data_IF_334695904067
#
_entry.id   IF_334695904067
#
_cell.length_a   1.000
_cell.length_b   1.000
_cell.length_c   1.000
_cell.angle_alpha   90.00
_cell.angle_beta   90.00
_cell.angle_gamma   90.00
#
_symmetry.space_group_name_H-M   'P 1'
#
loop_
_entity.id
_entity.type
_entity.pdbx_description
1 polymer ?
#
# COMPACT_ATOMS: atom_id res chain seq x y z
N UNK A 1 26.95 4.33 6.57
CA UNK A 1 26.43 4.09 5.40
C UNK A 1 24.39 3.89 6.22
N UNK A 2 23.76 4.92 5.89
CA UNK A 2 22.27 5.29 6.25
C UNK A 2 21.55 3.74 6.21
N UNK A 3 21.40 2.87 6.81
CA UNK A 3 19.84 2.27 6.35
C UNK A 3 19.35 2.75 5.70
N UNK A 4 18.45 2.52 4.64
CA UNK A 4 17.82 3.05 4.18
C UNK A 4 16.24 2.44 4.67
N UNK A 5 15.10 3.05 4.69
CA UNK A 5 13.72 2.84 5.07
C UNK A 5 12.70 2.58 4.16
N UNK A 6 12.97 1.35 4.04
CA UNK A 6 12.01 0.04 3.34
C UNK A 6 10.72 0.60 3.49
N UNK A 7 10.28 0.94 2.37
CA UNK A 7 8.71 1.33 2.44
C UNK A 7 7.84 0.11 1.26
N UNK A 8 6.61 -0.55 1.86
CA UNK A 8 6.07 -1.31 1.02
C UNK A 8 5.26 -0.73 0.86
N UNK A 9 4.64 -0.50 -0.76
CA UNK A 9 3.66 -0.38 -1.15
C UNK A 9 2.46 -1.48 -2.11
N UNK A 10 1.55 -1.77 -1.58
CA UNK A 10 0.05 -2.55 -1.83
C UNK A 10 -0.42 -1.51 -3.14
N UNK A 11 -1.21 -2.44 -4.33
CA UNK A 11 -1.69 -1.00 -5.30
C UNK A 11 -0.91 -0.67 -5.72
N UNK A 12 0.73 -0.96 -5.95
CA UNK A 12 2.04 -0.15 -6.68
C UNK A 12 1.39 0.18 -8.20
N UNK A 13 0.73 -0.64 -9.15
CA UNK A 13 -0.04 -0.51 -9.98
C UNK A 13 -0.67 0.12 -10.82
N UNK A 14 -1.23 0.71 -9.65
CA UNK A 14 -2.36 0.99 -9.71
C UNK A 14 -2.08 2.92 -9.42
N UNK A 15 -3.06 4.02 -10.09
CA UNK A 15 -2.69 5.66 -10.73
C UNK A 15 -2.06 5.71 -9.17
N UNK A 16 -2.73 5.81 -7.68
CA UNK A 16 -2.40 5.92 -6.65
C UNK A 16 -1.05 5.46 -5.90
N UNK A 17 -1.32 4.22 -6.49
CA UNK A 17 0.49 3.54 -5.98
C UNK A 17 1.18 4.06 -6.59
N UNK A 18 1.33 4.39 -8.06
CA UNK A 18 2.44 4.82 -8.82
C UNK A 18 2.59 6.09 -8.60
N UNK A 19 1.65 6.90 -7.83
CA UNK A 19 2.35 8.67 -7.61
C UNK A 19 2.93 8.25 -6.57
N UNK A 20 3.06 7.35 -5.43
CA UNK A 20 3.11 7.46 -4.19
C UNK A 20 4.55 7.04 -4.08
N UNK A 21 4.91 6.36 -5.08
CA UNK A 21 6.44 5.18 -5.56
C UNK A 21 6.94 6.71 -6.14
N UNK A 22 6.61 7.53 -6.66
CA UNK A 22 7.23 8.82 -7.49
C UNK A 22 7.86 9.42 -6.59
N UNK A 23 6.84 10.00 -5.19
CA UNK A 23 6.99 10.97 -4.29
C UNK A 23 8.58 9.83 -3.78
N UNK A 24 8.28 9.04 -3.31
CA UNK A 24 9.16 8.14 -2.28
C UNK A 24 10.40 7.76 -2.73
N UNK A 25 10.58 7.91 -4.08
CA UNK A 25 11.90 7.93 -4.20
C UNK A 25 12.31 8.86 -5.15
N UNK A 26 12.01 10.26 -4.58
CA UNK A 26 12.43 11.84 -5.22
C UNK A 26 13.13 12.13 -4.57
N UNK A 27 14.30 13.09 -4.73
CA UNK A 27 15.25 13.62 -3.83
C UNK A 27 14.53 14.59 -2.73
N UNK A 28 14.99 14.93 -1.60
CA UNK A 28 13.99 15.72 -0.85
C UNK A 28 14.35 17.09 -1.59
N UNK A 29 13.57 17.91 -0.92
CA UNK A 29 13.73 19.38 -1.00
C UNK A 29 15.14 20.10 -0.89
N UNK A 30 15.72 19.57 -0.27
CA UNK A 30 17.41 20.03 -0.40
C UNK A 30 17.91 19.29 -1.68
N UNK A 31 17.91 18.60 -2.52
CA UNK A 31 18.39 17.94 -3.24
C UNK A 31 19.04 17.06 -2.44
N UNK A 32 18.89 16.28 -1.15
CA UNK A 32 19.40 15.00 -0.69
C UNK A 32 18.86 13.50 -1.44
N UNK A 33 19.78 12.74 -1.63
CA UNK A 33 18.75 11.29 -1.59
C UNK A 33 17.77 11.02 -1.03
N UNK A 34 16.58 10.32 -1.29
CA UNK A 34 15.91 9.89 -0.88
C UNK A 34 16.07 8.99 0.27
N UNK A 35 15.58 9.07 1.29
CA UNK A 35 15.96 7.65 2.65
C UNK A 35 15.33 6.85 2.53
N UNK A 36 14.06 7.05 1.67
CA UNK A 36 13.36 5.64 1.36
C UNK A 36 13.31 4.55 -0.14
N UNK A 37 13.30 3.47 0.44
CA UNK A 37 13.79 2.55 -0.71
C UNK A 37 12.03 1.75 -0.69
N UNK A 38 11.58 1.31 -1.51
CA UNK A 38 10.45 0.52 -2.16
C UNK A 38 10.91 -0.73 -2.66
N UNK A 39 9.44 -1.41 -1.87
CA UNK A 39 8.87 -2.65 -1.99
C UNK A 39 8.25 -2.47 -2.93
N UNK A 40 7.09 -2.82 -3.71
CA UNK A 40 5.86 -2.88 -4.75
C UNK A 40 5.05 -4.75 -4.66
N UNK A 41 4.18 -4.53 -3.95
CA UNK A 41 3.57 -6.04 -4.42
C UNK A 41 2.87 -5.57 -5.68
N UNK A 42 2.71 -6.96 -6.33
CA UNK A 42 1.98 -6.66 -7.67
C UNK A 42 1.85 -8.24 -8.00
N UNK A 43 0.42 -8.64 -8.10
CA UNK A 43 0.29 -9.83 -8.81
C UNK A 43 1.11 -10.75 -10.04
N UNK A 44 1.57 -9.70 -10.96
CA UNK A 44 2.09 -10.22 -11.87
C UNK A 44 3.29 -8.93 -12.07
N UNK A 45 4.76 -9.52 -11.74
CA UNK A 45 5.49 -8.46 -11.76
C UNK A 45 6.34 -8.23 -13.13
N UNK A 46 5.69 -9.23 -14.32
CA UNK A 46 6.28 -9.24 -15.49
C UNK A 46 5.20 -8.09 -16.40
N UNK A 47 3.86 -7.76 -16.19
CA UNK A 47 3.81 -6.93 -16.18
C UNK A 47 3.89 -5.41 -17.21
N UNK A 48 3.57 -4.97 -18.20
CA UNK A 48 3.86 -3.57 -18.71
C UNK A 48 4.04 -2.37 -17.24
N UNK A 49 2.84 -2.91 -16.76
CA UNK A 49 2.11 -1.85 -15.50
C UNK A 49 3.19 -2.11 -14.29
N UNK A 50 4.09 -3.07 -14.14
CA UNK A 50 5.17 -3.73 -12.74
C UNK A 50 6.13 -3.51 -13.57
N UNK A 51 6.43 -3.58 -14.55
CA UNK A 51 7.70 -2.87 -14.78
C UNK A 51 7.84 -1.50 -14.54
N UNK A 52 7.21 -0.69 -14.64
CA UNK A 52 7.56 1.05 -14.25
C UNK A 52 7.90 1.27 -13.38
N UNK A 53 7.77 0.93 -12.26
CA UNK A 53 8.69 0.99 -11.10
C UNK A 53 9.71 0.32 -10.98
N UNK A 54 10.25 -0.61 -11.61
CA UNK A 54 11.33 -2.03 -11.40
C UNK A 54 12.49 -1.04 -12.47
N UNK A 55 11.90 -0.11 -13.44
CA UNK A 55 13.24 0.54 -14.29
C UNK A 55 13.29 1.73 -13.64
N UNK A 56 12.58 1.96 -12.72
CA UNK A 56 13.16 2.84 -11.49
C UNK A 56 13.84 2.16 -10.31
N UNK A 57 14.34 1.07 -10.11
CA UNK A 57 15.51 0.92 -9.39
C UNK A 57 13.98 0.42 -7.97
N UNK A 58 12.94 -0.08 -7.76
CA UNK A 58 12.22 -0.30 -7.39
C UNK A 58 11.91 -2.42 -7.38
N UNK A 59 11.91 -2.51 -5.82
CA UNK A 59 11.62 -3.77 -5.90
C UNK A 59 10.30 -4.56 -6.21
N UNK A 60 10.16 -5.52 -6.84
CA UNK A 60 8.88 -5.94 -6.84
C UNK A 60 9.01 -7.46 -6.49
N UNK A 61 7.66 -7.69 -5.77
CA UNK A 61 7.70 -9.26 -5.02
C UNK A 61 6.45 -9.55 -5.49
N UNK A 62 6.13 -10.75 -6.14
CA UNK A 62 5.23 -10.99 -6.82
C UNK A 62 3.84 -11.88 -5.72
N UNK A 63 2.76 -11.19 -5.69
CA UNK A 63 1.68 -11.82 -4.42
C UNK A 63 -0.16 -10.96 -4.85
N UNK A 64 -0.70 -10.67 -3.66
CA UNK A 64 -1.78 -10.62 -3.88
C UNK A 64 -1.99 -10.04 -2.67
N UNK A 65 -3.15 -8.79 -2.26
CA UNK A 65 -3.17 -8.02 -1.33
C UNK A 65 -4.57 -9.03 -0.73
N UNK A 66 -5.28 -9.83 -0.88
CA UNK A 66 -6.50 -10.81 -0.40
C UNK A 66 -5.68 -11.94 -0.20
N UNK A 67 -4.16 -12.67 -0.36
CA UNK A 67 -3.61 -13.87 0.12
C UNK A 67 -2.92 -13.62 1.06
N UNK A 68 -3.30 -14.34 2.25
CA UNK A 68 -3.10 -14.30 3.38
C UNK A 68 -1.79 -15.11 3.58
N UNK A 69 -0.31 -14.99 2.12
CA UNK A 69 1.19 -15.44 2.46
C UNK A 69 2.00 -14.10 2.33
N UNK A 70 0.79 -13.06 2.29
CA UNK A 70 1.65 -11.89 2.37
C UNK A 70 2.51 -11.17 3.23
N UNK A 71 2.39 -12.28 4.11
CA UNK A 71 3.95 -11.69 5.43
C UNK A 71 5.52 -11.28 4.92
N UNK A 72 5.76 -12.21 3.74
CA UNK A 72 6.71 -12.05 3.26
C UNK A 72 7.10 -10.65 2.83
N UNK A 73 5.72 -10.29 2.60
CA UNK A 73 6.18 -8.57 1.92
C UNK A 73 5.96 -7.57 2.94
N UNK A 74 5.99 -7.95 4.57
CA UNK A 74 6.35 -7.07 5.59
C UNK A 74 7.43 -7.21 5.94
N UNK A 75 7.95 -8.23 6.00
CA UNK A 75 9.39 -8.87 6.41
C UNK A 75 10.75 -7.47 6.08
N UNK A 76 11.11 -6.95 7.65
CA UNK A 76 12.38 -5.33 7.30
C UNK A 76 11.82 -4.51 6.77
N UNK A 77 10.32 -4.24 6.87
CA UNK A 77 9.76 -2.44 6.11
C UNK A 77 9.26 -1.99 7.26
N UNK A 78 9.94 -0.60 6.97
CA UNK A 78 9.74 0.54 7.75
C UNK A 78 8.62 1.62 8.03
N UNK A 79 7.83 1.09 6.83
CA UNK A 79 6.48 1.87 6.53
C UNK A 79 5.76 1.32 5.36
N UNK A 80 4.19 1.37 5.14
CA UNK A 80 3.52 0.80 4.84
C UNK A 80 2.35 1.78 3.48
N UNK A 81 2.16 2.19 2.49
CA UNK A 81 1.15 2.65 1.69
C UNK A 81 0.32 1.11 1.35
N UNK A 82 -0.81 1.13 1.97
CA UNK A 82 -2.09 0.33 1.33
C UNK A 82 -2.86 0.83 0.86
N UNK A 83 -3.41 0.61 -0.67
CA UNK A 83 -4.52 0.60 -1.16
C UNK A 83 -4.70 -0.99 -2.22
N UNK A 84 -6.31 -1.02 -1.82
CA UNK A 84 -6.70 -2.10 -1.59
C UNK A 84 -7.95 -1.74 -2.95
N UNK A 85 -8.73 -3.03 -3.44
CA UNK A 85 -9.34 -2.58 -4.77
C UNK A 85 -10.66 -3.60 -4.58
N UNK A 86 -11.58 -2.83 -3.76
CA UNK A 86 -13.31 -3.64 -3.86
C UNK A 86 -13.67 -4.17 -4.84
N UNK A 87 -13.42 -3.51 -6.19
CA UNK A 87 -14.29 -3.22 -7.22
C UNK A 87 -13.36 -5.16 -7.73
N UNK A 88 -12.33 -5.21 -8.03
CA UNK A 88 -12.11 -6.69 -8.43
C UNK A 88 -12.27 -7.64 -7.22
N UNK A 89 -12.77 -7.60 -5.83
CA UNK A 89 -12.36 -8.73 -4.20
C UNK A 89 -13.76 -8.78 -4.05
N UNK A 90 -14.88 -7.51 -3.68
CA UNK A 90 -15.70 -7.43 -3.32
C UNK A 90 -15.92 -7.14 -2.14
N UNK A 91 -16.35 -6.26 -1.43
CA UNK A 91 -16.82 -5.21 -0.28
C UNK A 91 -16.21 -5.99 0.61
N UNK A 92 -16.87 -7.46 0.84
CA UNK A 92 -16.64 -8.25 2.39
C UNK A 92 -15.12 -8.54 2.73
N UNK A 93 -14.52 -9.10 1.05
CA UNK A 93 -13.55 -9.99 1.14
C UNK A 93 -12.34 -8.59 1.09
N UNK A 94 -12.27 -7.30 0.88
CA UNK A 94 -11.81 -6.48 0.82
C UNK A 94 -11.74 -6.25 2.67
N UNK A 95 -12.72 -5.85 3.09
CA UNK A 95 -12.52 -5.47 4.62
C UNK A 95 -11.75 -6.81 5.39
N UNK A 96 -12.20 -8.31 5.06
CA UNK A 96 -11.68 -9.01 5.77
C UNK A 96 -9.70 -8.93 5.47
N UNK A 97 -9.25 -8.74 3.92
CA UNK A 97 -8.03 -8.28 3.37
C UNK A 97 -7.60 -7.13 4.43
N UNK A 98 -8.18 -6.04 4.38
CA UNK A 98 -8.32 -5.11 4.91
C UNK A 98 -7.43 -4.96 7.00
N UNK A 99 -8.15 -5.85 7.24
CA UNK A 99 -7.69 -5.97 8.54
C UNK A 99 -7.13 -6.94 8.75
N UNK A 100 -6.80 -8.41 7.94
CA UNK A 100 -5.65 -9.15 8.19
C UNK A 100 -4.43 -8.42 8.12
N UNK A 101 -4.47 -7.18 6.91
CA UNK A 101 -3.01 -6.85 6.63
C UNK A 101 -2.67 -5.84 7.50
N UNK A 102 -3.49 -5.34 8.36
CA UNK A 102 -3.34 -3.96 9.77
C UNK A 102 -2.90 -4.99 10.38
N UNK A 103 -3.57 -6.11 10.87
CA UNK A 103 -3.02 -7.02 12.17
C UNK A 103 -1.59 -7.55 11.66
N UNK A 104 -1.31 -7.98 10.89
CA UNK A 104 0.01 -8.01 9.83
C UNK A 104 1.15 -7.20 10.24
N UNK A 105 0.36 -5.62 9.86
CA UNK A 105 1.37 -4.53 10.05
C UNK A 105 1.92 -4.16 11.12
N UNK A 106 0.86 -4.35 12.06
CA UNK A 106 0.69 -4.47 13.56
C UNK A 106 1.76 -5.15 14.20
N UNK A 107 2.00 -6.05 13.42
CA UNK A 107 3.32 -7.26 14.60
C UNK A 107 4.50 -7.12 13.62
N UNK A 108 4.63 -6.44 12.79
CA UNK A 108 5.54 -5.88 11.80
C UNK A 108 6.45 -5.34 12.98
N UNK A 109 7.70 -6.09 13.70
CA UNK A 109 8.74 -4.79 14.42
C UNK A 109 9.34 -3.66 13.86
N UNK A 110 9.46 -3.51 13.06
CA UNK A 110 10.14 -2.96 12.53
C UNK A 110 9.33 -1.80 11.74
N UNK A 111 8.14 -1.98 11.65
CA UNK A 111 7.46 -0.81 11.03
C UNK A 111 6.66 0.42 11.98
N UNK A 112 7.01 1.24 11.66
CA UNK A 112 7.04 2.83 11.91
C UNK A 112 5.61 3.40 11.66
N UNK A 113 5.71 3.50 10.36
CA UNK A 113 4.06 4.23 9.78
C UNK A 113 3.47 3.17 9.20
N UNK A 114 2.01 3.58 9.23
CA UNK A 114 1.18 2.71 8.16
C UNK A 114 0.05 4.06 7.59
N UNK A 115 0.02 4.01 6.26
CA UNK A 115 -0.66 4.92 5.40
C UNK A 115 -1.73 4.03 4.90
N UNK A 116 -3.04 4.00 5.38
CA UNK A 116 -4.23 3.48 4.76
C UNK A 116 -5.06 4.60 3.75
N UNK A 117 -5.03 3.64 3.15
CA UNK A 117 -6.27 4.72 1.64
C UNK A 117 -7.54 4.40 1.75
N UNK A 118 -7.89 5.24 2.35
CA UNK A 118 -9.68 4.88 2.79
C UNK A 118 -10.17 5.86 1.99
N UNK A 119 -11.82 5.24 2.01
CA UNK A 119 -12.78 6.43 2.00
C UNK A 119 -13.89 6.84 3.31
N UNK A 120 -14.47 7.42 2.89
CA UNK A 120 -15.48 7.45 4.05
C UNK A 120 -16.90 6.36 4.27
N UNK A 121 -17.33 6.38 5.58
CA UNK A 121 -18.01 4.74 6.45
C UNK A 121 -19.40 5.27 5.48
N UNK A 122 -19.79 5.28 4.27
CA UNK A 122 -20.81 5.71 3.39
C UNK A 122 -22.31 5.10 3.88
N UNK A 123 -22.31 4.47 4.78
CA UNK A 123 -23.71 3.46 5.36
C UNK A 123 -24.14 4.27 6.56
N UNK A 124 -23.50 4.99 7.45
CA UNK A 124 -23.18 5.50 8.33
C UNK A 124 -23.68 7.29 7.88
N UNK A 125 -22.80 7.58 7.17
CA UNK A 125 -22.45 8.98 6.38
C UNK A 125 -24.65 9.48 5.95
N UNK A 126 -25.29 8.35 4.91
CA UNK A 126 -26.43 7.96 4.39
C UNK A 126 -27.76 8.11 5.31
N UNK A 127 -27.36 7.14 6.87
CA UNK A 127 -28.02 6.85 7.75
C UNK A 127 -28.07 8.43 8.92
N UNK A 128 -27.52 8.88 8.41
CA UNK A 128 -27.32 10.47 8.96
C UNK A 128 -28.20 11.29 8.29
N UNK A 129 -27.86 11.50 6.89
CA UNK A 129 -28.54 12.19 6.09
C UNK A 129 -30.11 11.87 5.88
N UNK A 130 -30.91 10.33 5.87
CA UNK A 130 -32.03 9.91 6.28
C UNK A 130 -32.95 10.53 7.70
N UNK A 131 -32.00 10.91 8.68
CA UNK A 131 -32.26 11.66 10.04
C UNK A 131 -33.23 13.02 10.20
N UNK A 132 -32.46 13.59 9.30
CA UNK A 132 -32.85 15.10 9.17
C UNK A 132 -33.70 15.19 8.09
N UNK A 133 -34.06 13.93 7.09
CA UNK A 133 -35.51 14.45 6.34
C UNK A 133 -36.84 13.64 6.82
N UNK A 134 -36.78 13.28 7.68
CA UNK A 134 -38.15 12.91 8.61
C UNK A 134 -38.17 14.16 9.72
#
# INVERSE_FOLDING_TARGET
>A
MTVSKLILVIGANGAQGLAVIDALIAPASDDSPSPYTVRALSRDPSSARAQKPVIKGVKCIQGTFDDLQTVAAFEGVYGAWVNTDGFTVGEQKEIYAGLKIFEIAKRTFSMRHYVWSNLDYGSKVYSTLHAFLL
#
